data_IF_256778460192
#
_entry.id   IF_256778460192
#
_cell.length_a   1.000
_cell.length_b   1.000
_cell.length_c   1.000
_cell.angle_alpha   90.00
_cell.angle_beta   90.00
_cell.angle_gamma   90.00
#
_symmetry.space_group_name_H-M   'P 1'
#
loop_
_entity.id
_entity.type
_entity.pdbx_description
1 polymer ?
#
# COMPACT_ATOMS: atom_id res chain seq x y z
N UNK A 1 21.28 29.69 3.64
CA UNK A 1 20.91 29.61 5.11
C UNK A 1 19.75 29.70 6.25
N UNK A 2 18.71 30.88 5.21
CA UNK A 2 17.49 30.41 6.00
C UNK A 2 16.56 29.14 5.90
N UNK A 3 17.22 28.10 5.44
CA UNK A 3 16.62 26.57 5.48
C UNK A 3 17.12 26.14 6.27
N UNK A 4 18.32 26.01 6.70
CA UNK A 4 19.31 25.57 7.93
C UNK A 4 18.99 26.31 8.98
N UNK A 5 18.12 27.41 9.33
CA UNK A 5 17.69 27.72 10.23
C UNK A 5 16.25 27.21 11.02
N UNK A 6 15.71 27.24 9.79
CA UNK A 6 14.22 26.53 9.78
C UNK A 6 14.53 25.29 10.31
N UNK A 7 15.11 24.27 9.66
CA UNK A 7 15.58 23.10 9.85
C UNK A 7 16.03 23.08 11.46
N UNK A 8 16.66 24.07 12.37
CA UNK A 8 16.94 23.80 14.25
C UNK A 8 15.76 24.16 14.61
N UNK A 9 14.55 25.00 14.53
CA UNK A 9 13.09 25.05 15.21
C UNK A 9 12.17 23.84 14.80
N UNK A 10 12.60 22.71 13.98
CA UNK A 10 11.41 21.75 13.53
C UNK A 10 11.67 20.91 14.97
N UNK A 11 10.53 20.90 15.14
CA UNK A 11 9.36 20.32 15.89
C UNK A 11 9.11 18.96 15.78
N UNK A 12 8.51 18.75 14.29
CA UNK A 12 7.44 17.96 14.06
C UNK A 12 8.28 17.15 12.42
N UNK A 13 7.90 16.10 12.17
CA UNK A 13 8.46 15.75 11.28
C UNK A 13 7.97 14.53 10.53
N UNK A 14 7.25 14.53 9.07
CA UNK A 14 6.05 13.32 8.56
C UNK A 14 7.55 12.88 7.09
N UNK A 15 6.85 11.26 7.84
CA UNK A 15 7.44 10.38 6.91
C UNK A 15 6.85 9.42 6.11
N UNK A 16 7.16 9.19 4.95
CA UNK A 16 6.38 8.44 4.11
C UNK A 16 6.66 7.02 4.39
N UNK A 17 5.76 6.22 3.96
CA UNK A 17 6.41 4.39 4.57
C UNK A 17 7.40 4.17 3.55
N UNK A 18 6.87 4.08 2.12
CA UNK A 18 7.68 3.90 1.22
C UNK A 18 8.22 4.29 0.30
N UNK A 19 9.64 3.83 0.45
CA UNK A 19 11.01 4.59 -0.05
C UNK A 19 11.65 5.16 0.89
N UNK A 20 11.26 5.44 2.20
CA UNK A 20 11.76 6.57 3.38
C UNK A 20 11.71 5.39 4.39
N UNK A 21 10.88 4.89 5.27
CA UNK A 21 10.86 3.76 6.76
C UNK A 21 11.42 2.70 6.04
N UNK A 22 11.01 1.94 4.28
CA UNK A 22 11.28 0.92 3.68
C UNK A 22 11.90 1.37 2.70
N UNK A 23 12.62 0.09 1.68
CA UNK A 23 13.44 0.16 1.16
C UNK A 23 12.99 0.71 -0.13
N UNK A 24 11.72 0.75 -0.32
CA UNK A 24 11.01 1.07 -1.93
C UNK A 24 10.98 0.22 -3.02
N UNK A 25 11.25 -1.00 -2.53
CA UNK A 25 11.26 -2.39 -3.21
C UNK A 25 10.14 -3.39 -3.31
N UNK A 26 9.04 -3.55 -3.51
CA UNK A 26 8.04 -3.68 -2.69
C UNK A 26 8.25 -5.40 -4.05
N UNK A 27 8.01 -6.69 -2.72
CA UNK A 27 8.19 -8.11 -3.28
C UNK A 27 6.96 -9.11 -3.11
N UNK A 28 6.20 -9.69 -3.90
CA UNK A 28 5.52 -10.62 -3.54
C UNK A 28 5.94 -11.85 -2.87
N UNK A 29 5.14 -12.22 -1.04
CA UNK A 29 5.85 -12.94 -0.42
C UNK A 29 5.04 -14.18 -0.17
N UNK A 30 3.50 -13.81 -0.92
CA UNK A 30 1.94 -14.83 -0.63
C UNK A 30 1.28 -14.43 -1.52
N UNK A 31 0.89 -15.85 -2.40
CA UNK A 31 -0.15 -15.75 -3.22
C UNK A 31 -0.88 -16.67 -2.65
N UNK A 32 -2.41 -16.33 -3.32
CA UNK A 32 -3.15 -17.83 -2.80
C UNK A 32 -3.50 -18.39 -3.73
N UNK A 33 -3.58 -19.78 -3.75
CA UNK A 33 -3.65 -20.85 -5.24
C UNK A 33 -4.38 -20.66 -6.47
N UNK A 34 -5.86 -20.27 -6.28
CA UNK A 34 -6.15 -20.11 -7.59
C UNK A 34 -5.13 -18.82 -8.64
N UNK A 35 -5.03 -17.72 -7.74
CA UNK A 35 -3.69 -17.05 -8.80
C UNK A 35 -2.57 -17.22 -8.66
N UNK A 36 -2.39 -18.80 -8.40
CA UNK A 36 -0.73 -19.40 -9.24
C UNK A 36 -1.28 -20.22 -10.50
N UNK A 37 -2.69 -20.13 -10.95
CA UNK A 37 -3.12 -21.02 -12.16
C UNK A 37 -3.85 -19.98 -12.97
N UNK A 38 -3.38 -20.32 -14.44
CA UNK A 38 -4.40 -19.87 -15.27
C UNK A 38 -5.51 -20.50 -15.35
N UNK A 39 -6.63 -19.74 -15.75
CA UNK A 39 -6.63 -18.30 -16.07
C UNK A 39 -6.70 -17.42 -15.49
N UNK A 40 -6.54 -17.37 -13.67
CA UNK A 40 -6.94 -16.28 -12.99
C UNK A 40 -5.58 -15.35 -12.90
N UNK A 41 -4.26 -16.03 -12.74
CA UNK A 41 -2.92 -15.43 -12.70
C UNK A 41 -2.56 -14.98 -13.76
N UNK A 42 -3.34 -14.79 -15.00
CA UNK A 42 -3.03 -14.20 -16.15
C UNK A 42 -3.77 -13.56 -16.26
N UNK A 43 -4.96 -13.33 -15.72
CA UNK A 43 -5.80 -11.93 -15.67
C UNK A 43 -5.27 -11.19 -14.66
N UNK A 44 -4.97 -11.19 -13.70
CA UNK A 44 -3.86 -10.46 -12.46
C UNK A 44 -3.19 -10.00 -13.18
N UNK A 45 -2.08 -10.59 -13.41
CA UNK A 45 -1.39 -10.11 -14.19
C UNK A 45 -0.90 -9.22 -15.69
N UNK A 46 -2.09 -9.25 -16.54
CA UNK A 46 -2.35 -8.77 -17.47
C UNK A 46 -3.31 -7.00 -16.98
N UNK A 47 -3.95 -7.18 -15.87
CA UNK A 47 -4.12 -5.99 -15.36
C UNK A 47 -3.47 -5.26 -14.73
N UNK A 48 -2.60 -5.61 -13.88
CA UNK A 48 -1.41 -4.96 -13.20
C UNK A 48 -0.27 -4.76 -14.21
N UNK A 49 -0.24 -5.40 -15.67
CA UNK A 49 1.11 -4.96 -16.06
C UNK A 49 0.78 -3.56 -16.98
N UNK A 50 -0.92 -3.01 -17.13
CA UNK A 50 -0.96 -2.31 -17.40
C UNK A 50 -0.91 -0.94 -16.53
N UNK A 51 -0.65 -1.28 -15.13
CA UNK A 51 -0.38 -0.44 -13.92
C UNK A 51 1.17 0.20 -13.53
N UNK A 52 1.29 1.63 -13.84
CA UNK A 52 2.90 2.04 -13.16
C UNK A 52 2.46 2.22 -11.81
N UNK A 53 1.93 1.40 -11.23
CA UNK A 53 1.79 1.57 -9.16
C UNK A 53 2.82 0.37 -9.20
N UNK A 54 3.74 1.06 -8.12
CA UNK A 54 4.93 -0.01 -7.69
C UNK A 54 4.61 -1.68 -6.86
N UNK A 55 3.27 -1.80 -6.78
CA UNK A 55 3.18 -2.58 -6.06
C UNK A 55 2.58 -3.73 -7.35
N UNK A 56 2.23 -2.84 -8.44
CA UNK A 56 1.24 -3.67 -9.58
C UNK A 56 2.89 -4.30 -10.14
N UNK A 57 3.82 -3.17 -10.36
CA UNK A 57 5.50 -3.76 -10.63
C UNK A 57 6.09 -4.83 -9.97
N UNK A 58 5.83 -5.22 -8.95
CA UNK A 58 6.19 -5.83 -8.20
C UNK A 58 4.95 -7.37 -8.36
N UNK A 59 3.74 -7.57 -8.62
CA UNK A 59 3.32 -8.78 -9.02
C UNK A 59 3.76 -9.46 -10.26
N UNK A 60 4.08 -8.22 -11.14
CA UNK A 60 4.37 -8.41 -12.55
C UNK A 60 5.83 -9.22 -12.65
N UNK A 61 6.64 -8.87 -11.66
CA UNK A 61 7.91 -8.97 -11.73
C UNK A 61 8.27 -10.45 -11.23
N UNK A 62 7.69 -10.67 -10.17
CA UNK A 62 6.51 -12.00 -9.52
C UNK A 62 7.09 -13.51 -10.16
N UNK A 63 6.22 -13.06 -11.49
CA UNK A 63 5.95 -14.26 -12.10
C UNK A 63 5.80 -13.67 -13.74
N UNK A 64 6.30 -13.63 -14.91
CA UNK A 64 5.65 -13.54 -16.00
C UNK A 64 4.83 -14.98 -16.80
N UNK A 65 3.72 -14.32 -17.40
CA UNK A 65 2.73 -14.57 -17.49
C UNK A 65 2.22 -14.21 -19.20
N UNK A 66 1.29 -14.88 -19.51
CA UNK A 66 0.54 -14.62 -20.83
C UNK A 66 -0.26 -12.89 -20.43
N UNK A 67 -0.08 -12.11 -21.16
CA UNK A 67 -0.99 -11.20 -21.75
C UNK A 67 -1.66 -11.63 -22.03
N UNK A 68 -3.41 -11.30 -22.07
CA UNK A 68 -4.94 -11.52 -22.00
C UNK A 68 -5.31 -9.79 -23.03
N UNK A 69 -5.91 -10.62 -24.15
CA UNK A 69 -6.83 -9.18 -24.85
C UNK A 69 -7.52 -8.73 -23.67
N UNK A 70 -7.18 -6.79 -23.45
CA UNK A 70 -7.87 -6.45 -22.38
C UNK A 70 -8.71 -5.02 -23.21
N UNK A 71 -9.90 -4.89 -22.48
CA UNK A 71 -10.49 -3.45 -23.01
C UNK A 71 -10.81 -2.75 -21.88
N UNK A 72 -11.47 -1.36 -21.85
CA UNK A 72 -11.71 -0.46 -21.17
C UNK A 72 -11.02 -1.02 -19.90
N UNK A 73 -9.67 -0.55 -19.85
CA UNK A 73 -8.53 -0.54 -18.64
C UNK A 73 -9.16 0.88 -17.99
N UNK A 74 -8.98 1.05 -16.72
CA UNK A 74 -9.34 2.15 -15.98
C UNK A 74 -8.66 2.48 -14.37
N UNK A 75 -8.03 3.14 -13.97
CA UNK A 75 -7.22 3.40 -12.78
C UNK A 75 -8.17 3.99 -11.76
N UNK A 76 -8.20 3.44 -10.99
CA UNK A 76 -9.42 3.57 -9.80
C UNK A 76 -8.39 4.38 -8.51
N UNK A 77 -8.52 5.89 -8.93
CA UNK A 77 -7.52 6.52 -7.97
C UNK A 77 -7.96 5.72 -6.84
N UNK A 78 -6.45 5.41 -5.82
CA UNK A 78 -6.32 5.05 -4.41
C UNK A 78 -7.68 3.70 -3.89
N UNK A 79 -7.97 3.04 -5.21
CA UNK A 79 -8.37 1.88 -4.52
C UNK A 79 -7.44 0.56 -5.68
N UNK A 80 -7.27 0.70 -6.69
CA UNK A 80 -6.60 -0.10 -7.84
C UNK A 80 -6.90 0.07 -9.13
N UNK A 81 -7.13 -0.75 -9.77
CA UNK A 81 -7.72 -1.22 -11.71
C UNK A 81 -8.82 -2.01 -11.60
N UNK A 82 -9.22 -1.18 -12.76
CA UNK A 82 -10.28 -2.57 -13.49
C UNK A 82 -10.37 -2.60 -15.01
N UNK A 83 -10.45 -3.66 -15.57
CA UNK A 83 -10.11 -4.23 -17.22
C UNK A 83 -11.05 -5.15 -17.31
N UNK A 84 -11.53 -4.98 -18.53
CA UNK A 84 -12.30 -6.25 -19.16
C UNK A 84 -12.09 -7.30 -20.04
N UNK A 85 -11.72 -8.56 -19.81
CA UNK A 85 -11.02 -9.69 -20.39
C UNK A 85 -12.05 -10.40 -20.46
N UNK A 86 -11.72 -10.81 -22.35
CA UNK A 86 -13.16 -11.93 -22.27
C UNK A 86 -14.64 -11.99 -21.79
N UNK A 87 -14.94 -10.64 -22.02
CA UNK A 87 -16.44 -10.22 -21.66
C UNK A 87 -16.64 -9.54 -20.09
N UNK A 88 -15.80 -10.59 -19.19
CA UNK A 88 -15.82 -10.07 -17.98
C UNK A 88 -14.89 -9.06 -17.32
N UNK A 89 -15.38 -8.36 -16.86
CA UNK A 89 -14.99 -7.12 -15.83
C UNK A 89 -13.91 -7.85 -14.57
N UNK A 90 -12.87 -7.60 -14.68
CA UNK A 90 -12.17 -7.58 -13.29
C UNK A 90 -10.99 -6.61 -12.55
N UNK A 91 -10.91 -6.57 -11.18
CA UNK A 91 -10.91 -5.44 -10.59
C UNK A 91 -9.20 -6.04 -9.42
N UNK A 92 -8.08 -5.25 -9.88
CA UNK A 92 -7.01 -5.63 -9.00
C UNK A 92 -6.94 -4.36 -8.21
N UNK A 93 -7.07 -4.57 -6.43
CA UNK A 93 -6.76 -3.52 -5.58
C UNK A 93 -6.93 -4.07 -4.37
N UNK A 94 -7.15 -2.79 -3.57
CA UNK A 94 -7.07 -2.55 -2.34
C UNK A 94 -8.56 -3.08 -1.63
N UNK A 95 -8.72 -3.58 -0.27
CA UNK A 95 -9.83 -3.71 0.21
C UNK A 95 -11.04 -2.95 -0.01
N UNK A 96 -10.95 -1.57 0.30
CA UNK A 96 -11.83 -0.71 -0.27
C UNK A 96 -12.38 -0.82 -1.28
N UNK A 97 -11.81 -1.19 -2.41
CA UNK A 97 -11.89 -1.31 -4.11
C UNK A 97 -13.54 -2.27 -4.09
N UNK A 98 -12.87 -3.15 -2.68
CA UNK A 98 -14.29 -4.44 -2.90
C UNK A 98 -15.44 -3.81 -2.30
N UNK A 99 -14.92 -3.22 -1.21
CA UNK A 99 -16.68 -2.42 -0.12
C UNK A 99 -17.08 -1.59 -1.54
N UNK A 100 -16.62 -0.76 -2.05
CA UNK A 100 -17.10 0.60 -3.36
C UNK A 100 -18.13 -0.18 -4.29
N UNK A 101 -16.97 -1.42 -4.51
CA UNK A 101 -17.85 -2.29 -5.64
C UNK A 101 -19.24 -3.43 -5.27
N UNK A 102 -19.05 -3.63 -3.76
CA UNK A 102 -20.00 -4.42 -2.83
C UNK A 102 -19.88 -5.76 -3.36
N UNK A 103 -18.43 -6.19 -3.83
CA UNK A 103 -18.05 -7.80 -3.66
C UNK A 103 -18.02 -8.21 -2.70
N UNK A 104 -18.31 -9.31 -2.87
CA UNK A 104 -18.07 -9.94 -2.01
C UNK A 104 -16.73 -11.33 -1.29
N UNK A 105 -16.55 -11.03 -0.26
CA UNK A 105 -15.29 -11.98 -0.48
C UNK A 105 -15.83 -13.29 1.36
N UNK A 106 -14.89 -14.78 0.43
CA UNK A 106 -14.93 -15.51 1.33
C UNK A 106 -14.93 -15.63 2.47
N UNK A 107 -15.10 -16.18 4.06
CA UNK A 107 -14.89 -16.17 5.06
C UNK A 107 -12.88 -16.92 5.07
N UNK A 108 -12.46 -17.55 3.79
CA UNK A 108 -11.12 -18.49 3.91
C UNK A 108 -10.29 -17.18 3.47
N UNK A 109 -10.81 -15.93 2.82
CA UNK A 109 -9.95 -15.11 2.16
C UNK A 109 -10.13 -13.72 3.12
N UNK A 110 -11.14 -13.82 3.45
CA UNK A 110 -11.23 -12.39 4.74
C UNK A 110 -9.86 -13.02 6.06
N UNK A 111 -10.15 -14.40 6.53
CA UNK A 111 -9.19 -14.94 7.14
C UNK A 111 -7.41 -14.69 7.06
N UNK A 112 -7.43 -15.36 5.69
CA UNK A 112 -5.89 -14.73 5.08
C UNK A 112 -5.65 -13.51 5.09
N UNK A 113 -7.10 -12.61 4.13
CA UNK A 113 -5.70 -11.45 4.23
C UNK A 113 -5.94 -10.95 5.26
N UNK A 114 -6.68 -11.01 6.93
CA UNK A 114 -6.19 -10.59 8.15
C UNK A 114 -4.97 -10.81 8.83
N UNK A 115 -4.64 -12.25 8.46
CA UNK A 115 -3.05 -12.85 9.31
C UNK A 115 -2.14 -12.01 8.33
N UNK A 116 -2.29 -11.70 7.00
CA UNK A 116 -1.00 -11.26 6.13
C UNK A 116 -1.19 -9.71 6.85
N UNK A 117 -2.17 -9.27 6.88
CA UNK A 117 -2.30 -7.41 7.34
C UNK A 117 -1.61 -7.64 8.87
N UNK A 118 -1.46 -8.53 9.64
CA UNK A 118 -0.89 -8.51 10.65
C UNK A 118 0.31 -9.30 10.70
N UNK A 119 1.10 -9.59 9.61
CA UNK A 119 2.59 -9.68 9.37
C UNK A 119 2.88 -8.30 8.27
N UNK A 120 2.69 -7.42 8.69
CA UNK A 120 2.89 -5.89 7.76
C UNK A 120 3.11 -6.02 6.35
N UNK A 121 2.25 -7.19 5.78
CA UNK A 121 1.95 -7.07 4.52
C UNK A 121 0.89 -6.34 3.85
N UNK A 122 1.33 -5.89 2.58
CA UNK A 122 0.28 -4.87 1.71
C UNK A 122 -0.69 -6.55 0.95
N UNK A 123 -2.21 -6.10 1.31
CA UNK A 123 -3.03 -7.39 0.91
C UNK A 123 -3.56 -6.56 -0.58
N UNK A 124 -3.38 -7.70 -1.85
CA UNK A 124 -4.16 -7.05 -3.29
C UNK A 124 -4.84 -8.11 -3.56
N UNK A 125 -6.07 -7.69 -3.68
CA UNK A 125 -7.30 -8.51 -4.04
C UNK A 125 -7.06 -8.56 -6.08
N UNK A 126 -7.68 -9.95 -6.30
CA UNK A 126 -8.37 -10.29 -7.78
C UNK A 126 -9.91 -10.11 -7.20
N UNK A 127 -10.77 -9.82 -8.15
CA UNK A 127 -11.78 -9.94 -7.87
C UNK A 127 -12.73 -9.87 -9.18
N UNK A 128 -13.82 -10.63 -9.72
CA UNK A 128 -14.46 -10.29 -10.71
C UNK A 128 -16.12 -9.16 -10.49
N UNK A 129 -16.93 -9.80 -10.89
CA UNK A 129 -17.97 -8.38 -10.99
C UNK A 129 -19.45 -8.50 -9.71
N UNK A 130 -18.55 -9.79 -8.77
CA UNK A 130 -19.19 -10.49 -7.77
C UNK A 130 -18.91 -10.41 -6.43
N UNK A 131 -17.28 -11.27 -7.07
CA UNK A 131 -16.81 -11.50 -6.06
C UNK A 131 -15.08 -11.47 -6.01
N UNK A 132 -14.62 -11.60 -4.71
CA UNK A 132 -13.14 -11.97 -4.77
C UNK A 132 -12.76 -13.07 -5.09
N UNK A 133 -11.57 -13.06 -5.68
CA UNK A 133 -11.35 -14.49 -6.25
C UNK A 133 -9.93 -14.68 -5.93
N UNK A 134 -9.40 -14.49 -5.12
CA UNK A 134 -7.90 -14.39 -4.60
C UNK A 134 -6.94 -13.14 -3.92
N UNK A 135 -6.10 -13.42 -3.64
CA UNK A 135 -5.13 -12.30 -2.89
C UNK A 135 -3.30 -12.54 -3.20
N UNK A 136 -2.85 -11.60 -3.74
CA UNK A 136 -1.72 -11.47 -3.29
C UNK A 136 -1.02 -10.43 -2.11
N UNK A 137 -0.07 -10.75 -1.26
CA UNK A 137 0.32 -10.28 -0.69
C UNK A 137 2.08 -9.78 -0.65
N UNK A 138 2.17 -8.71 -0.56
CA UNK A 138 3.76 -7.60 -1.10
C UNK A 138 3.92 -7.40 0.39
N UNK A 139 5.46 -7.29 0.51
CA UNK A 139 6.24 -6.57 1.55
C UNK A 139 6.98 -6.01 1.21
N UNK A 140 7.10 -4.71 1.58
CA UNK A 140 8.23 -3.93 1.26
C UNK A 140 9.08 -3.61 2.60
N UNK A 141 10.72 -3.86 2.32
CA UNK A 141 11.39 -4.52 4.01
C UNK A 141 11.80 -3.08 4.23
N UNK A 142 11.21 -3.14 5.43
CA UNK A 142 11.75 -2.18 6.71
C UNK A 142 13.48 -1.75 6.45
N UNK A 143 14.06 -0.36 6.51
CA UNK A 143 15.52 0.06 6.22
C UNK A 143 16.13 -0.93 7.58
N UNK A 144 17.06 -1.46 7.33
CA UNK A 144 17.91 -1.20 8.91
C UNK A 144 17.96 -0.28 9.56
N UNK A 145 18.44 0.94 9.30
CA UNK A 145 18.45 2.25 10.27
C UNK A 145 17.33 2.63 10.26
N UNK A 146 16.01 2.87 10.16
CA UNK A 146 14.84 3.36 10.17
C UNK A 146 14.37 3.63 11.40
N UNK A 147 14.62 2.42 12.51
CA UNK A 147 14.22 2.43 13.61
C UNK A 147 15.11 3.08 14.93
N UNK A 148 16.46 2.90 14.03
CA UNK A 148 17.54 4.25 14.84
C UNK A 148 17.34 5.65 14.24
N UNK A 149 17.33 5.88 13.18
CA UNK A 149 17.00 7.26 12.88
C UNK A 149 15.56 7.92 13.63
N UNK A 150 14.56 7.15 13.33
CA UNK A 150 13.20 7.51 14.45
C UNK A 150 14.02 8.02 15.91
N UNK A 151 14.27 6.49 16.47
CA UNK A 151 14.63 6.95 18.02
C UNK A 151 15.54 7.86 18.24
N UNK A 152 16.45 8.83 16.85
CA UNK A 152 17.53 9.88 17.38
C UNK A 152 16.96 11.01 16.80
N UNK A 153 16.03 10.90 16.47
CA UNK A 153 14.49 12.16 16.23
C UNK A 153 13.79 12.67 17.24
N UNK A 154 13.12 11.76 18.03
CA UNK A 154 12.72 11.43 19.26
C UNK A 154 13.47 11.77 19.96
N UNK A 155 14.85 11.48 20.08
CA UNK A 155 15.71 12.32 21.43
C UNK A 155 15.82 14.05 21.34
N UNK A 156 15.98 13.65 19.83
CA UNK A 156 15.86 15.43 19.87
C UNK A 156 14.81 16.37 20.45
N UNK A 157 13.81 15.66 20.71
CA UNK A 157 12.08 16.07 21.31
C UNK A 157 11.08 16.37 19.69
N UNK A 158 11.79 15.71 18.78
CA UNK A 158 10.67 16.08 17.52
C UNK A 158 9.85 14.78 16.95
N UNK A 159 8.73 15.39 17.44
CA UNK A 159 7.37 14.23 16.86
C UNK A 159 7.39 13.85 15.48
N UNK A 160 7.53 12.43 15.69
CA UNK A 160 7.33 11.86 14.58
C UNK A 160 5.88 11.16 14.05
N UNK A 161 5.44 11.59 12.96
CA UNK A 161 4.37 10.75 11.90
C UNK A 161 4.67 9.97 11.09
N UNK A 162 3.90 8.65 10.90
CA UNK A 162 3.89 8.23 9.38
C UNK A 162 2.70 8.40 9.04
N UNK A 163 3.25 8.49 7.35
CA UNK A 163 1.81 8.33 6.35
C UNK A 163 1.95 7.44 5.32
N UNK A 164 1.24 6.66 5.15
CA UNK A 164 0.61 5.58 4.51
C UNK A 164 -0.38 5.50 3.58
N UNK A 165 -0.52 4.72 2.26
CA UNK A 165 -1.82 4.47 1.84
C UNK A 165 -1.97 2.74 2.13
N UNK A 166 -1.69 2.27 3.17
CA UNK A 166 -2.00 0.96 3.77
C UNK A 166 -3.01 0.88 4.28
N UNK A 167 -4.01 -0.25 4.49
CA UNK A 167 -4.82 -0.14 5.43
C UNK A 167 -4.49 -0.07 7.15
N UNK A 168 -5.01 0.10 8.00
CA UNK A 168 -4.64 0.61 9.39
C UNK A 168 -4.40 -0.21 10.19
N UNK A 169 -4.28 -1.72 9.72
CA UNK A 169 -3.46 -2.93 10.40
C UNK A 169 -2.42 -3.05 10.27
N UNK A 170 -1.71 -2.65 8.70
CA UNK A 170 -0.74 -2.88 8.59
C UNK A 170 -0.23 -2.06 8.57
N UNK A 171 -0.40 -0.52 8.63
CA UNK A 171 0.06 0.58 9.24
C UNK A 171 0.63 1.02 10.82
N UNK A 172 0.07 -0.02 11.62
CA UNK A 172 -0.15 0.22 12.84
C UNK A 172 1.39 -1.09 13.51
N UNK A 173 1.24 -1.83 12.30
CA UNK A 173 2.34 -2.99 12.37
C UNK A 173 3.44 -2.30 12.10
N UNK A 174 3.93 -1.62 11.06
CA UNK A 174 4.81 -1.09 10.23
C UNK A 174 5.41 0.18 11.36
N UNK A 175 4.69 1.12 11.74
CA UNK A 175 4.98 2.24 12.47
C UNK A 175 5.19 1.26 14.22
N UNK A 176 5.36 0.04 14.27
CA UNK A 176 5.40 -0.09 16.08
C UNK A 176 6.41 -0.84 15.67
N UNK A 177 7.12 -1.61 14.16
CA UNK A 177 8.76 -1.81 14.22
C UNK A 177 9.50 -1.08 13.85
N UNK A 178 8.85 0.42 13.54
CA UNK A 178 9.76 1.28 13.37
C UNK A 178 9.62 2.07 14.50
N UNK A 179 8.89 2.43 15.76
CA UNK A 179 9.34 2.86 17.00
C UNK A 179 8.14 4.31 16.96
N UNK A 180 7.28 4.73 16.00
CA UNK A 180 6.51 5.07 15.50
C UNK A 180 5.32 5.42 16.59
N UNK A 181 4.58 5.90 17.17
CA UNK A 181 3.17 6.00 17.78
C UNK A 181 2.29 6.77 16.91
N UNK A 182 2.42 8.01 16.21
CA UNK A 182 1.79 8.54 15.27
C UNK A 182 1.63 8.18 13.77
N UNK A 183 0.40 7.64 13.80
CA UNK A 183 0.07 7.52 11.88
C UNK A 183 -0.92 7.41 11.46
N UNK A 184 -1.14 8.28 10.18
CA UNK A 184 -2.39 7.82 9.48
C UNK A 184 -1.91 6.78 8.27
N UNK A 185 -3.19 6.09 8.38
CA UNK A 185 -3.48 5.48 7.07
C UNK A 185 -4.32 5.43 6.09
N UNK A 186 -4.22 4.73 4.81
CA UNK A 186 -5.64 5.11 3.91
C UNK A 186 -5.32 6.07 3.53
N UNK A 187 -4.19 7.03 3.43
CA UNK A 187 -3.96 8.65 2.84
C UNK A 187 -3.24 8.60 1.26
N UNK A 188 -4.17 9.46 0.65
CA UNK A 188 -4.29 9.35 -0.49
C UNK A 188 -3.19 10.84 -1.27
N UNK A 189 -2.68 10.26 -2.02
CA UNK A 189 -1.33 11.54 -2.22
C UNK A 189 -1.69 13.13 -2.10
N UNK A 190 -2.63 13.50 -2.40
CA UNK A 190 -3.21 14.46 -2.36
C UNK A 190 -3.58 15.09 -1.03
N UNK A 191 -3.73 13.69 -0.36
CA UNK A 191 -4.55 14.10 1.30
C UNK A 191 -2.85 14.42 2.22
N UNK A 192 -1.67 14.19 1.57
CA UNK A 192 -0.37 14.33 2.28
C UNK A 192 0.26 15.65 2.59
N UNK A 193 0.04 16.52 1.70
CA UNK A 193 0.18 18.12 1.68
C UNK A 193 -0.74 18.31 2.83
N UNK A 194 -2.16 18.02 2.77
CA UNK A 194 -3.03 18.67 4.13
C UNK A 194 -2.50 18.45 5.53
N UNK A 195 -2.19 16.62 5.27
CA UNK A 195 -1.82 16.30 6.84
C UNK A 195 -0.69 17.23 7.35
N UNK A 196 0.20 17.58 6.23
CA UNK A 196 1.37 18.45 6.93
C UNK A 196 0.70 19.50 7.48
N UNK A 197 -0.46 20.36 6.32
CA UNK A 197 -0.56 21.88 6.68
C UNK A 197 -1.54 22.03 7.99
N UNK A 198 -2.28 20.40 8.36
CA UNK A 198 -3.11 21.02 9.69
C UNK A 198 -2.31 20.75 10.88
N UNK A 199 -1.02 20.03 11.05
CA UNK A 199 -0.09 19.93 12.22
C UNK A 199 0.70 21.05 12.18
N UNK A 200 0.36 22.26 11.18
CA UNK A 200 1.08 23.41 11.03
C UNK A 200 0.26 24.43 11.51
N UNK A 201 -0.90 24.41 11.39
CA UNK A 201 -1.77 24.73 12.11
C UNK A 201 -2.29 24.87 13.01
N UNK A 202 -2.03 23.50 13.99
CA UNK A 202 -1.63 23.62 15.44
C UNK A 202 -0.51 24.05 16.22
N UNK A 203 0.29 24.63 15.60
CA UNK A 203 1.37 25.13 16.18
C UNK A 203 3.08 24.41 15.70
N UNK A 204 3.32 22.93 15.08
CA UNK A 204 4.04 22.80 14.46
C UNK A 204 5.11 23.21 13.51
N UNK A 205 6.13 23.16 13.78
CA UNK A 205 7.16 23.57 12.76
C UNK A 205 7.67 22.19 12.07
N UNK A 206 6.99 21.85 11.23
CA UNK A 206 7.19 20.53 9.89
C UNK A 206 8.27 20.97 9.12
#
# INVERSE_FOLDING_TARGET
AESLETARKMNAIVLDKTGTLTEGRPTVTDISDPLLRSPLGDVLFTLESASEHPLAQAIVQYQTRQILPMEEFESLTGLGVRGKINGTYYYAGNRRLLETHHLTVSPALTEEAARLSQEAKTVIWLADSQQALGLVAIADRIKPTSREAVRQLQKMGISTYMLTGDNPETAQRIAAQCGITHFQAEVLPQQKAQFIKNLQKEGKIV
#
